data_IF_191901285711
#
_entry.id   IF_191901285711
#
_cell.length_a   1.000
_cell.length_b   1.000
_cell.length_c   1.000
_cell.angle_alpha   90.00
_cell.angle_beta   90.00
_cell.angle_gamma   90.00
#
_symmetry.space_group_name_H-M   'P 1'
#
loop_
_entity.id
_entity.type
_entity.pdbx_description
1 polymer ?
#
# COMPACT_ATOMS: atom_id res chain seq x y z
N UNK A 1 -0.53 -9.70 10.00
CA UNK A 1 -1.81 -9.25 10.74
C UNK A 1 -2.75 -9.85 10.93
N UNK A 2 -3.29 -10.90 9.82
CA UNK A 2 -4.43 -11.35 10.00
C UNK A 2 -4.20 -13.51 10.29
N UNK A 3 -3.56 -13.83 9.39
CA UNK A 3 -3.40 -15.21 9.84
C UNK A 3 -2.58 -15.92 10.50
N UNK A 4 -1.76 -15.56 11.30
CA UNK A 4 -1.04 -15.88 12.38
C UNK A 4 -1.91 -15.88 13.45
N UNK A 5 -2.31 -14.40 13.55
CA UNK A 5 -3.27 -14.10 14.96
C UNK A 5 -4.39 -15.54 14.81
N UNK A 6 -5.05 -15.44 13.92
CA UNK A 6 -6.09 -16.68 13.57
C UNK A 6 -5.83 -17.33 13.99
N UNK A 7 -4.75 -18.24 13.66
CA UNK A 7 -4.29 -19.84 13.87
C UNK A 7 -3.68 -19.40 15.14
N UNK A 8 -3.22 -18.69 15.96
CA UNK A 8 -2.99 -18.72 17.28
C UNK A 8 -3.71 -18.65 18.35
N UNK A 9 -5.27 -17.81 18.17
CA UNK A 9 -6.65 -17.84 18.82
C UNK A 9 -7.20 -19.54 18.18
N UNK A 10 -7.09 -20.00 17.72
CA UNK A 10 -7.77 -21.97 16.83
C UNK A 10 -8.94 -21.33 16.37
N UNK A 11 -8.59 -19.86 15.75
CA UNK A 11 -9.65 -19.62 14.61
C UNK A 11 -9.87 -20.62 13.40
N UNK A 12 -10.76 -20.80 12.59
CA UNK A 12 -10.84 -21.42 11.24
C UNK A 12 -11.21 -19.87 10.11
N UNK A 13 -10.40 -20.10 9.07
CA UNK A 13 -10.86 -19.25 8.42
C UNK A 13 -10.75 -19.42 7.17
N UNK A 14 -11.00 -18.52 6.06
CA UNK A 14 -11.44 -18.32 4.85
C UNK A 14 -10.74 -16.82 4.41
N UNK A 15 -9.43 -17.39 3.28
CA UNK A 15 -8.48 -16.15 3.06
C UNK A 15 -9.46 -15.79 1.41
N UNK A 16 -9.54 -14.88 1.03
CA UNK A 16 -9.93 -14.37 -0.28
C UNK A 16 -8.56 -13.25 -0.41
N UNK A 17 -7.68 -13.68 -1.36
CA UNK A 17 -6.57 -12.94 -1.77
C UNK A 17 -7.11 -12.06 -2.45
N UNK A 18 -5.65 -10.73 -3.29
CA UNK A 18 -6.31 -10.06 -4.30
C UNK A 18 -6.68 -10.74 -5.33
N UNK A 19 -7.25 -10.37 -6.30
CA UNK A 19 -7.45 -10.90 -7.59
C UNK A 19 -5.98 -10.93 -8.68
N UNK A 20 -5.32 -9.24 -8.07
CA UNK A 20 -4.09 -9.28 -9.09
C UNK A 20 -2.94 -9.91 -8.95
N UNK A 21 -3.30 -10.29 -7.26
CA UNK A 21 -1.60 -10.77 -6.62
C UNK A 21 -2.09 -12.31 -6.23
N UNK A 22 -2.83 -13.02 -6.37
CA UNK A 22 -2.81 -13.88 -5.75
C UNK A 22 -2.12 -15.41 -5.51
N UNK A 23 -1.15 -15.20 -6.25
CA UNK A 23 -0.04 -16.59 -6.12
C UNK A 23 0.50 -16.61 -5.16
N UNK A 24 1.07 -15.77 -4.08
CA UNK A 24 1.36 -16.19 -2.71
C UNK A 24 0.43 -16.39 -1.62
N UNK A 25 -0.95 -16.63 -1.96
CA UNK A 25 -1.36 -17.12 -0.77
C UNK A 25 -1.78 -18.41 -1.57
N UNK A 26 -1.75 -18.69 -2.35
CA UNK A 26 -2.03 -19.81 -3.36
C UNK A 26 -0.57 -21.01 -2.58
N UNK A 27 0.79 -19.88 -2.39
CA UNK A 27 1.72 -21.03 -1.82
C UNK A 27 1.58 -21.32 -0.39
N UNK A 28 1.12 -19.97 0.06
CA UNK A 28 0.75 -19.95 1.42
C UNK A 28 0.23 -21.25 1.94
N UNK A 29 -1.03 -21.51 0.92
CA UNK A 29 -1.93 -22.63 1.60
C UNK A 29 -1.37 -23.65 1.55
N UNK A 30 0.03 -24.30 0.89
CA UNK A 30 0.47 -25.93 0.19
C UNK A 30 1.53 -25.69 1.73
N UNK A 31 2.11 -24.37 1.90
CA UNK A 31 2.92 -24.43 3.18
C UNK A 31 2.14 -24.71 4.53
N UNK A 32 1.12 -24.32 4.72
CA UNK A 32 0.08 -24.14 5.64
C UNK A 32 -0.11 -25.55 5.63
N UNK A 33 -0.12 -26.61 5.02
CA UNK A 33 -0.99 -27.79 4.30
C UNK A 33 0.73 -28.66 4.87
N UNK A 34 1.69 -28.11 4.23
CA UNK A 34 2.97 -29.31 4.51
C UNK A 34 3.12 -28.90 6.18
N UNK A 35 3.22 -28.03 6.75
CA UNK A 35 3.12 -27.54 8.11
C UNK A 35 2.10 -28.51 8.98
N UNK A 36 1.60 -29.16 8.19
CA UNK A 36 0.51 -29.68 9.09
C UNK A 36 -0.51 -29.57 9.85
N UNK A 37 -1.17 -28.46 9.03
CA UNK A 37 -2.42 -27.25 9.70
C UNK A 37 -3.85 -28.43 9.21
N UNK A 38 -4.65 -28.70 10.18
CA UNK A 38 -5.32 -29.61 9.93
C UNK A 38 -6.53 -28.77 9.12
N UNK A 39 -6.89 -29.96 8.49
CA UNK A 39 -8.40 -29.57 7.33
C UNK A 39 -8.88 -29.02 7.78
N UNK A 40 -10.00 -27.94 6.97
CA UNK A 40 -10.43 -27.19 7.24
C UNK A 40 -10.75 -25.50 8.08
N UNK A 41 -9.23 -25.85 8.88
CA UNK A 41 -8.22 -25.10 9.20
C UNK A 41 -7.75 -23.27 8.58
N UNK A 42 -7.74 -23.59 7.66
CA UNK A 42 -7.36 -22.85 6.48
C UNK A 42 -8.23 -22.84 5.19
N UNK A 43 -8.91 -22.28 4.83
CA UNK A 43 -9.51 -22.22 3.47
C UNK A 43 -9.18 -21.56 2.66
N UNK A 44 -8.61 -21.30 1.64
CA UNK A 44 -8.81 -20.79 0.40
C UNK A 44 -9.68 -20.24 -0.64
N UNK A 45 -9.88 -19.12 -0.81
CA UNK A 45 -10.82 -18.60 -2.18
C UNK A 45 -10.32 -17.41 -3.08
N UNK A 46 -10.70 -18.13 -4.18
CA UNK A 46 -9.63 -17.33 -5.26
C UNK A 46 -11.59 -16.02 -5.59
N UNK A 47 -11.51 -15.14 -6.49
CA UNK A 47 -12.23 -14.36 -6.91
C UNK A 47 -12.53 -12.87 -6.39
N UNK A 48 -13.18 -12.03 -6.80
CA UNK A 48 -12.81 -10.71 -6.94
C UNK A 48 -13.72 -9.99 -5.41
N UNK A 49 -13.71 -8.59 -5.08
CA UNK A 49 -14.01 -8.09 -3.95
C UNK A 49 -15.95 -8.08 -4.39
N UNK A 50 -15.86 -7.42 -5.61
CA UNK A 50 -17.56 -7.68 -5.66
C UNK A 50 -18.49 -8.82 -5.74
N UNK A 51 -17.92 -9.96 -5.69
CA UNK A 51 -18.61 -11.01 -6.19
C UNK A 51 -18.09 -11.93 -4.73
N UNK A 52 -16.91 -12.39 -4.95
CA UNK A 52 -16.64 -12.98 -3.51
C UNK A 52 -16.46 -12.96 -2.02
N UNK A 53 -15.80 -10.78 -2.30
CA UNK A 53 -15.86 -10.18 -1.09
C UNK A 53 -17.11 -9.91 -0.25
N UNK A 54 -18.27 -9.79 -1.66
CA UNK A 54 -19.51 -8.99 -0.95
C UNK A 54 -20.23 -10.43 -0.37
N UNK A 55 -19.93 -11.63 -0.94
CA UNK A 55 -20.61 -12.95 -0.59
C UNK A 55 -19.55 -13.50 1.11
N UNK A 56 -19.27 -13.38 1.19
CA UNK A 56 -18.31 -13.11 2.59
C UNK A 56 -18.82 -12.77 3.49
N UNK A 57 -19.15 -11.09 2.69
CA UNK A 57 -18.90 -10.36 3.88
C UNK A 57 -20.98 -10.55 4.60
N UNK A 58 -22.12 -10.21 3.54
CA UNK A 58 -22.70 -11.29 4.05
C UNK A 58 -23.27 -12.26 4.97
N UNK A 59 -22.19 -13.71 4.56
CA UNK A 59 -22.83 -15.37 4.77
C UNK A 59 -22.65 -15.03 6.01
N UNK A 60 -24.19 -15.85 6.46
CA UNK A 60 -24.43 -16.12 8.08
C UNK A 60 -23.24 -16.96 8.53
N UNK A 61 -22.51 -17.94 7.91
CA UNK A 61 -21.56 -18.61 8.95
C UNK A 61 -19.99 -18.59 8.94
N UNK A 62 -20.33 -16.74 8.64
CA UNK A 62 -18.68 -15.61 9.25
C UNK A 62 -19.09 -15.11 9.91
N UNK A 63 -18.55 -15.70 11.15
CA UNK A 63 -18.32 -14.71 12.73
C UNK A 63 -17.77 -13.40 12.22
N UNK A 64 -16.48 -12.98 11.58
CA UNK A 64 -15.74 -12.15 11.79
C UNK A 64 -15.46 -11.55 10.11
N UNK A 65 -15.69 -10.51 9.85
CA UNK A 65 -14.49 -9.77 8.98
C UNK A 65 -13.31 -9.18 9.41
N UNK A 66 -11.93 -9.64 8.44
CA UNK A 66 -11.09 -9.05 8.63
C UNK A 66 -10.36 -8.42 7.14
N UNK A 67 -10.71 -7.07 6.86
CA UNK A 67 -10.75 -6.64 5.74
C UNK A 67 -9.11 -5.73 5.78
N UNK A 68 -8.78 -5.62 4.58
CA UNK A 68 -7.46 -4.79 3.72
C UNK A 68 -7.69 -4.52 2.79
N UNK A 69 -7.84 -3.08 2.96
CA UNK A 69 -7.75 -2.29 1.31
C UNK A 69 -8.44 -0.92 1.41
N UNK A 70 -9.14 -0.72 0.27
CA UNK A 70 -9.59 0.89 -0.17
C UNK A 70 -10.85 1.22 0.99
N UNK A 71 -10.52 2.31 1.31
CA UNK A 71 -12.09 2.82 2.15
C UNK A 71 -13.38 2.15 1.62
N UNK A 72 -13.54 2.79 -0.05
CA UNK A 72 -14.86 2.32 -0.90
C UNK A 72 -15.09 1.21 -0.60
N UNK A 73 -14.34 -0.02 -0.71
CA UNK A 73 -14.39 -1.52 -0.57
C UNK A 73 -14.87 -1.69 0.60
N UNK A 74 -13.66 -1.00 2.00
CA UNK A 74 -14.16 -1.12 3.70
C UNK A 74 -15.71 -0.88 4.17
N UNK A 75 -15.97 0.00 3.33
CA UNK A 75 -17.38 0.50 3.74
C UNK A 75 -18.57 0.00 3.21
N UNK A 76 -18.09 -0.83 2.02
CA UNK A 76 -18.91 -2.01 1.35
C UNK A 76 -18.95 -3.47 2.35
N UNK A 77 -17.73 -3.75 3.38
CA UNK A 77 -17.64 -5.13 3.88
C UNK A 77 -18.24 -4.63 5.04
N UNK A 78 -18.36 -3.51 5.84
CA UNK A 78 -19.09 -3.19 7.26
C UNK A 78 -20.44 -3.51 6.71
N UNK A 79 -20.80 -2.41 5.66
CA UNK A 79 -22.37 -2.66 5.38
C UNK A 79 -22.56 -4.04 4.74
N UNK A 80 -21.82 -4.98 4.46
CA UNK A 80 -22.48 -6.22 4.18
C UNK A 80 -22.46 -7.40 5.56
N UNK A 81 -22.08 -6.56 6.24
CA UNK A 81 -21.41 -7.73 7.80
C UNK A 81 -22.78 -6.99 8.59
N UNK A 82 -23.65 -6.09 8.51
CA UNK A 82 -24.44 -5.72 9.26
C UNK A 82 -25.63 -6.23 9.76
N UNK A 83 -26.19 -6.99 9.17
CA UNK A 83 -27.35 -7.87 9.11
C UNK A 83 -27.38 -8.96 10.11
N UNK A 84 -26.04 -9.53 10.13
CA UNK A 84 -25.59 -10.51 11.01
C UNK A 84 -24.77 -9.75 12.26
N UNK A 85 -24.92 -8.94 12.21
CA UNK A 85 -24.22 -8.13 13.86
C UNK A 85 -22.40 -8.35 13.34
N UNK A 86 -21.77 -8.96 12.35
CA UNK A 86 -20.39 -9.35 12.95
C UNK A 86 -19.54 -8.71 12.48
N UNK A 87 -18.73 -9.26 13.92
CA UNK A 87 -17.50 -7.95 14.37
C UNK A 87 -16.71 -7.92 12.74
N UNK A 88 -16.25 -6.53 12.16
CA UNK A 88 -15.42 -6.20 11.66
C UNK A 88 -14.54 -5.56 11.66
N UNK A 89 -13.24 -6.25 11.34
CA UNK A 89 -11.72 -5.67 11.71
C UNK A 89 -10.98 -5.04 10.29
N UNK A 90 -10.70 -3.44 9.89
CA UNK A 90 -10.11 -2.62 9.19
C UNK A 90 -8.92 -2.32 8.85
N UNK A 91 -8.25 -2.13 8.01
CA UNK A 91 -7.08 -2.41 7.55
C UNK A 91 -7.26 -1.61 6.40
N UNK A 92 -7.07 -0.03 6.49
CA UNK A 92 -7.44 0.50 5.64
C UNK A 92 -6.39 1.88 4.91
N UNK A 93 -6.19 2.48 3.78
CA UNK A 93 -5.31 3.38 3.32
C UNK A 93 -5.49 4.71 4.13
N UNK A 94 -4.10 5.28 3.55
CA UNK A 94 -3.42 6.24 4.69
C UNK A 94 -2.90 7.20 3.95
N UNK A 95 -2.90 8.52 4.47
CA UNK A 95 -1.53 9.52 4.37
C UNK A 95 -0.85 10.03 5.20
N UNK A 96 0.25 8.64 5.62
CA UNK A 96 0.42 8.97 7.31
C UNK A 96 1.52 10.29 7.40
N UNK A 97 1.39 11.24 8.22
CA UNK A 97 2.42 12.37 8.41
C UNK A 97 4.13 11.63 8.90
N UNK A 98 4.80 12.48 8.11
CA UNK A 98 5.91 12.55 8.91
C UNK A 98 6.70 14.02 9.41
N UNK A 99 6.84 13.92 10.58
CA UNK A 99 6.70 15.14 11.13
C UNK A 99 8.25 15.52 11.37
N UNK A 100 9.20 16.31 10.81
CA UNK A 100 10.57 16.51 11.70
C UNK A 100 10.45 17.48 12.83
N UNK A 101 10.81 17.41 13.86
CA UNK A 101 11.22 18.37 15.05
C UNK A 101 12.34 19.22 14.57
N UNK A 102 12.61 20.34 15.21
CA UNK A 102 13.49 21.14 15.18
C UNK A 102 15.18 20.61 15.45
N UNK A 103 14.71 19.89 16.63
CA UNK A 103 15.95 19.40 17.07
C UNK A 103 16.42 18.02 17.07
N UNK A 104 15.77 17.54 15.40
CA UNK A 104 16.17 16.30 14.90
C UNK A 104 17.53 17.03 13.81
N UNK A 105 18.93 15.92 13.81
CA UNK A 105 19.50 15.59 12.32
C UNK A 105 18.45 15.66 11.02
N UNK A 106 18.42 17.17 10.84
CA UNK A 106 17.03 17.50 9.94
C UNK A 106 17.14 16.92 8.57
N UNK A 107 18.77 16.84 8.06
CA UNK A 107 18.94 16.77 6.73
C UNK A 107 18.25 14.93 6.80
N UNK A 108 19.25 14.10 7.77
CA UNK A 108 19.13 12.88 7.34
C UNK A 108 18.22 12.61 7.99
N UNK A 109 17.10 13.25 8.68
CA UNK A 109 15.28 12.61 8.95
C UNK A 109 14.85 13.01 7.75
N UNK A 110 14.72 14.01 6.75
CA UNK A 110 14.18 13.88 5.56
C UNK A 110 14.48 12.88 4.52
N UNK A 111 15.77 12.92 4.61
CA UNK A 111 15.83 11.16 3.84
C UNK A 111 15.58 10.03 3.81
N UNK A 112 15.90 9.95 5.57
CA UNK A 112 15.17 8.55 5.67
C UNK A 112 13.63 8.59 5.61
N UNK A 113 13.04 9.62 6.21
CA UNK A 113 11.55 9.65 5.36
C UNK A 113 11.07 9.29 3.81
N UNK A 114 12.05 10.00 3.38
CA UNK A 114 11.81 9.75 1.94
C UNK A 114 12.29 8.62 1.32
N UNK A 115 13.03 7.82 2.24
CA UNK A 115 13.57 6.18 1.44
C UNK A 115 11.90 5.53 2.01
N UNK A 116 12.15 5.86 3.55
CA UNK A 116 10.50 4.98 3.94
C UNK A 116 9.27 5.11 3.15
N UNK A 117 8.86 5.94 2.79
CA UNK A 117 7.50 6.80 1.73
C UNK A 117 7.99 5.66 0.31
N UNK A 118 8.86 5.42 -0.69
CA UNK A 118 9.61 4.74 -0.90
C UNK A 118 9.50 3.06 -1.30
N UNK A 119 9.12 2.71 0.52
CA UNK A 119 9.27 1.31 0.26
C UNK A 119 8.07 0.73 -0.35
N UNK A 120 8.06 -0.15 -1.08
CA UNK A 120 7.22 -1.16 -1.87
C UNK A 120 6.59 -0.37 -2.71
N UNK A 121 7.35 0.99 -3.65
CA UNK A 121 6.78 1.72 -4.19
C UNK A 121 5.94 2.79 -3.58
N UNK A 122 5.91 3.18 -2.55
CA UNK A 122 4.88 3.72 -1.86
C UNK A 122 3.35 3.17 -1.64
N UNK A 123 3.09 1.56 -1.75
CA UNK A 123 1.92 1.51 -1.90
C UNK A 123 1.97 0.35 -0.68
N UNK A 124 1.55 0.98 0.58
CA UNK A 124 1.78 0.84 1.90
C UNK A 124 0.48 1.86 2.39
N UNK A 125 -0.26 0.92 3.35
CA UNK A 125 -1.41 1.90 4.16
C UNK A 125 -0.79 2.83 5.03
N UNK A 126 0.61 2.98 5.80
CA UNK A 126 1.55 3.26 6.38
C UNK A 126 2.66 4.37 5.54
N UNK A 127 2.22 4.10 4.83
CA UNK A 127 3.57 5.03 3.71
C UNK A 127 3.82 6.43 4.75
N UNK A 128 4.66 7.00 5.08
CA UNK A 128 4.74 8.33 5.33
C UNK A 128 4.99 9.65 4.31
N UNK A 129 4.03 9.68 3.92
CA UNK A 129 3.55 10.58 2.49
C UNK A 129 3.34 11.79 2.30
N UNK A 130 3.29 12.30 3.44
CA UNK A 130 3.03 13.96 4.33
C UNK A 130 3.76 14.48 5.64
N UNK A 131 5.30 15.03 4.43
CA UNK A 131 6.42 15.10 5.32
C UNK A 131 6.44 16.67 5.91
N UNK A 132 6.16 16.45 7.20
CA UNK A 132 5.94 18.23 7.82
C UNK A 132 7.54 18.78 7.88
N UNK A 133 6.98 19.80 7.93
CA UNK A 133 8.68 20.50 7.99
C UNK A 133 8.31 22.22 8.24
N UNK A 134 9.13 23.01 9.22
CA UNK A 134 9.69 24.17 9.06
C UNK A 134 9.16 24.79 7.74
N UNK A 135 8.62 25.88 7.87
CA UNK A 135 8.19 26.29 6.79
C UNK A 135 9.86 27.24 5.96
N UNK A 136 10.57 27.60 7.25
CA UNK A 136 12.04 28.25 6.94
C UNK A 136 13.34 27.06 6.52
N UNK A 137 12.45 26.03 6.32
CA UNK A 137 13.72 24.81 6.00
C UNK A 137 13.50 23.89 5.42
N UNK A 138 12.32 24.48 4.04
CA UNK A 138 11.63 23.94 3.40
C UNK A 138 12.32 23.67 1.95
N UNK A 139 12.95 24.73 2.01
CA UNK A 139 13.94 24.30 0.67
C UNK A 139 15.15 23.27 0.71
N UNK A 140 15.79 23.19 2.31
CA UNK A 140 16.57 22.26 2.46
C UNK A 140 16.40 20.66 2.69
N UNK A 141 14.58 20.68 3.10
CA UNK A 141 13.92 19.54 2.88
C UNK A 141 13.81 18.80 1.15
N UNK A 142 13.29 19.84 0.65
CA UNK A 142 13.56 19.19 -0.54
C UNK A 142 14.78 18.96 -1.53
N UNK A 143 16.02 19.66 -1.00
CA UNK A 143 17.19 19.24 -1.81
C UNK A 143 17.69 17.78 -1.13
N UNK A 144 17.58 17.48 0.27
CA UNK A 144 17.72 16.67 0.89
C UNK A 144 16.22 15.03 0.13
N UNK A 145 15.45 15.44 -0.19
CA UNK A 145 14.26 14.53 -0.81
C UNK A 145 15.02 14.29 -2.20
N UNK A 146 14.78 15.64 -2.68
CA UNK A 146 15.69 15.39 -4.29
C UNK A 146 17.01 14.16 -4.31
N UNK A 147 18.01 14.31 -3.79
CA UNK A 147 19.06 13.71 -3.55
C UNK A 147 18.82 12.08 -3.47
N UNK A 148 17.64 11.86 -2.48
CA UNK A 148 17.19 10.09 -2.19
C UNK A 148 16.18 9.59 -3.72
N UNK A 149 15.55 10.56 -4.37
CA UNK A 149 15.06 10.31 -5.58
C UNK A 149 15.74 10.25 -6.82
N UNK A 150 16.97 10.75 -6.70
CA UNK A 150 18.07 10.63 -8.08
C UNK A 150 18.94 9.52 -7.71
N UNK A 151 19.02 9.14 -6.38
CA UNK A 151 19.69 7.83 -6.12
C UNK A 151 19.27 6.16 -6.17
N UNK A 152 17.98 6.59 -6.36
CA UNK A 152 16.43 5.47 -6.56
C UNK A 152 16.57 5.04 -8.06
N UNK A 153 16.86 3.74 -7.93
CA UNK A 153 17.02 3.08 -9.65
C UNK A 153 15.51 2.52 -9.57
N UNK A 154 14.72 2.89 -10.24
CA UNK A 154 13.60 2.41 -10.71
C UNK A 154 14.16 1.22 -11.69
N UNK A 155 13.14 -0.02 -11.59
CA UNK A 155 13.51 -0.91 -13.11
C UNK A 155 12.73 -2.13 -12.89
N UNK A 156 13.16 -3.21 -13.08
CA UNK A 156 13.07 -4.55 -13.14
C UNK A 156 13.44 -5.14 -12.17
N UNK A 157 12.46 -5.66 -11.20
CA UNK A 157 12.69 -6.16 -9.88
C UNK A 157 14.07 -7.49 -9.60
N UNK A 158 13.98 -7.87 -10.85
CA UNK A 158 14.56 -9.49 -11.51
C UNK A 158 16.41 -8.44 -11.30
N UNK A 159 16.44 -7.20 -11.04
CA UNK A 159 17.76 -6.62 -11.66
C UNK A 159 18.45 -6.04 -10.27
N UNK A 160 19.33 -6.63 -9.90
CA UNK A 160 20.29 -6.44 -8.50
C UNK A 160 20.40 -5.25 -8.40
N UNK A 161 20.51 -4.49 -9.84
CA UNK A 161 20.45 -2.49 -9.39
C UNK A 161 19.30 -2.20 -9.11
N UNK A 162 18.29 -2.72 -9.56
CA UNK A 162 16.95 -2.13 -9.27
C UNK A 162 16.36 -2.07 -7.57
N UNK A 163 16.35 -0.70 -7.31
CA UNK A 163 15.65 -0.20 -5.60
C UNK A 163 14.50 0.12 -5.71
N UNK A 164 13.48 0.11 -6.51
CA UNK A 164 12.26 0.25 -6.48
C UNK A 164 11.39 -0.27 -7.81
N UNK A 165 10.70 -1.53 -7.92
CA UNK A 165 10.10 -2.15 -8.94
C UNK A 165 8.76 -0.95 -9.78
N UNK A 166 7.96 -1.77 -10.32
CA UNK A 166 6.53 -0.99 -10.57
C UNK A 166 5.78 -1.07 -9.61
N UNK A 167 4.80 -0.27 -10.03
CA UNK A 167 3.28 -0.54 -9.04
C UNK A 167 2.53 -1.76 -9.35
N UNK A 168 1.82 -1.80 -8.85
CA UNK A 168 0.95 -3.37 -8.89
C UNK A 168 0.07 -3.95 -10.34
N UNK A 169 -0.30 -2.43 -10.73
CA UNK A 169 -1.00 -2.43 -12.10
C UNK A 169 -1.26 -1.64 -13.03
N UNK A 170 -1.50 -1.29 -13.95
CA UNK A 170 -1.86 -0.42 -15.46
C UNK A 170 -2.93 0.63 -14.82
N UNK A 171 -3.82 0.13 -14.44
CA UNK A 171 -4.88 0.68 -13.13
C UNK A 171 -4.08 1.64 -12.03
N UNK A 172 -3.74 1.06 -11.48
CA UNK A 172 -3.09 2.00 -10.17
C UNK A 172 -1.97 3.05 -10.73
N UNK A 173 -0.91 2.69 -11.89
CA UNK A 173 -0.18 3.53 -12.52
C UNK A 173 -1.21 4.62 -12.99
N UNK A 174 -2.04 4.17 -13.86
CA UNK A 174 -3.05 5.65 -14.88
C UNK A 174 -3.89 6.26 -13.15
N UNK A 175 -4.19 5.70 -12.19
CA UNK A 175 -4.80 6.61 -11.13
C UNK A 175 -3.69 7.58 -10.23
N UNK A 176 -2.18 7.21 -10.24
CA UNK A 176 -1.41 7.81 -10.13
C UNK A 176 -1.10 8.79 -11.08
N UNK A 177 -0.86 8.87 -12.28
CA UNK A 177 -0.37 9.75 -13.08
C UNK A 177 -1.35 10.40 -13.15
N UNK A 178 -2.81 10.47 -12.91
CA UNK A 178 -3.91 11.88 -12.58
C UNK A 178 -4.11 12.06 -11.51
N UNK A 179 -3.36 11.61 -10.53
CA UNK A 179 -2.80 12.26 -9.25
C UNK A 179 -2.40 13.29 -8.80
N UNK A 180 -1.03 13.19 -9.63
CA UNK A 180 0.11 13.88 -10.31
C UNK A 180 -0.03 15.11 -10.64
N UNK A 181 -0.73 14.80 -12.35
CA UNK A 181 -1.17 15.75 -13.02
C UNK A 181 -2.14 16.91 -11.94
N UNK A 182 -3.41 16.05 -11.34
CA UNK A 182 -4.07 17.39 -10.43
C UNK A 182 -3.20 17.78 -9.70
N UNK A 183 -2.39 17.27 -8.57
CA UNK A 183 -1.67 18.27 -8.11
C UNK A 183 -0.90 19.40 -8.49
N UNK A 184 -0.30 19.55 -9.64
CA UNK A 184 0.25 20.23 -10.36
C UNK A 184 -0.56 21.53 -10.90
N UNK A 185 -2.05 21.04 -11.65
CA UNK A 185 -3.16 21.95 -11.65
C UNK A 185 -3.44 22.18 -10.37
N UNK A 186 -3.84 22.19 -9.17
CA UNK A 186 -3.64 22.61 -7.84
C UNK A 186 -2.44 23.25 -7.77
N UNK A 187 -1.33 23.85 -8.15
CA UNK A 187 -0.44 24.68 -7.90
C UNK A 187 1.03 23.75 -7.19
N UNK A 188 0.84 22.83 -7.03
CA UNK A 188 1.69 22.14 -5.96
C UNK A 188 3.31 22.11 -7.12
N UNK A 189 4.37 22.33 -6.58
CA UNK A 189 5.63 22.41 -6.82
C UNK A 189 6.37 21.12 -7.41
N UNK A 190 6.40 20.72 -8.57
CA UNK A 190 6.80 19.54 -8.54
C UNK A 190 8.64 19.37 -8.42
N UNK A 191 9.04 19.09 -7.41
CA UNK A 191 10.33 18.74 -7.23
C UNK A 191 11.22 17.72 -8.34
N UNK A 192 10.60 16.44 -8.50
CA UNK A 192 11.70 15.29 -9.07
C UNK A 192 10.26 14.79 -9.41
N UNK A 193 11.08 13.99 -10.49
CA UNK A 193 10.05 12.89 -11.29
C UNK A 193 9.11 13.74 -12.45
N UNK A 194 7.44 13.49 -12.18
CA UNK A 194 6.46 13.88 -13.44
C UNK A 194 5.72 12.85 -13.89
N UNK A 195 4.81 13.46 -14.65
CA UNK A 195 3.98 12.46 -15.26
C UNK A 195 5.02 12.04 -16.69
N UNK A 196 4.35 10.81 -17.24
CA UNK A 196 5.11 9.59 -17.79
C UNK A 196 5.51 8.65 -17.34
N UNK A 197 5.54 7.50 -18.31
CA UNK A 197 6.72 6.23 -18.09
C UNK A 197 8.31 6.57 -18.06
N UNK A 198 8.58 5.68 -17.57
CA UNK A 198 9.90 6.07 -17.44
C UNK A 198 10.57 5.10 -18.48
N UNK A 199 11.51 5.60 -18.91
CA UNK A 199 12.37 4.54 -20.37
C UNK A 199 12.15 3.36 -20.59
N UNK A 200 12.47 2.69 -19.14
CA UNK A 200 12.43 1.04 -19.12
C UNK A 200 10.96 0.84 -18.87
N UNK A 201 10.25 -0.08 -20.20
CA UNK A 201 9.08 -0.89 -20.47
C UNK A 201 8.50 -1.47 -19.54
N UNK A 202 9.18 -2.07 -18.55
CA UNK A 202 9.12 -3.28 -17.38
C UNK A 202 8.62 -1.71 -16.15
N UNK A 203 8.98 -0.99 -16.32
CA UNK A 203 8.96 0.25 -15.58
C UNK A 203 7.95 0.87 -15.16
N UNK A 204 6.61 0.84 -14.44
CA UNK A 204 5.08 1.56 -14.17
C UNK A 204 5.18 2.05 -12.81
N UNK A 205 6.38 2.55 -12.68
CA UNK A 205 6.44 3.42 -11.72
C UNK A 205 7.58 5.00 -11.75
N UNK A 206 6.45 5.80 -10.80
CA UNK A 206 6.69 6.94 -10.43
C UNK A 206 7.32 7.58 -9.41
N UNK A 207 8.29 8.21 -9.45
CA UNK A 207 8.75 8.97 -8.58
C UNK A 207 8.30 10.69 -8.46
N UNK A 208 7.23 10.75 -7.47
CA UNK A 208 7.30 12.39 -7.94
C UNK A 208 6.77 12.99 -6.17
N UNK A 209 7.77 14.10 -6.09
CA UNK A 209 7.61 15.03 -5.08
C UNK A 209 7.30 16.55 -4.94
N UNK A 210 5.55 16.28 -4.98
CA UNK A 210 5.04 17.49 -5.01
C UNK A 210 4.81 18.15 -3.63
N UNK A 211 5.32 19.23 -3.85
CA UNK A 211 5.13 20.43 -2.58
C UNK A 211 4.35 20.88 -2.36
N UNK A 212 3.29 21.48 -1.39
CA UNK A 212 2.45 22.72 -1.51
C UNK A 212 2.90 23.50 -0.39
N UNK A 213 3.31 24.57 -1.11
CA UNK A 213 3.57 25.79 -0.19
C UNK A 213 1.94 26.39 0.18
N UNK A 214 1.85 26.34 1.75
CA UNK A 214 0.98 27.68 2.16
C UNK A 214 1.49 28.94 2.91
#
# INVERSE_FOLDING_TARGET
CKVGPALAAGCTMVLKPTEIAPMNALLLAEILHDAGVPKGVFNLVNGDGPTVGEAMSSHPGIDMMSFTGSTRAGIAVAKGSADTVKRVHQELGGKSANIILDDADFYEAVKRGTKHMFNNTGQSCNAPSRMLVPQSRQDEAKEAAKEVAEKTVVGDPSSESTTMGPVVSDLQYNKIQGLIEKGIEEGAELVVGGPGKPDDPVSYTHLTLPTTGS
#
